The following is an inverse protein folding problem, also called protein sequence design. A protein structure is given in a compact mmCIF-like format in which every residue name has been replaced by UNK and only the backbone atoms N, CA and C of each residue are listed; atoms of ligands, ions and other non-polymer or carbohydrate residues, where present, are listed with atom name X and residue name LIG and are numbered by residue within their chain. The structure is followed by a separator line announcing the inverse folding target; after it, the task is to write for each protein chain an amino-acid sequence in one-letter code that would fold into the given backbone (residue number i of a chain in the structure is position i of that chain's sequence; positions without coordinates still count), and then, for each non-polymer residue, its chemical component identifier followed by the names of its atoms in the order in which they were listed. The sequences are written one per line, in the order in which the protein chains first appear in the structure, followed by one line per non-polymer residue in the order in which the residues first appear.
data_IF_570188996303
#
_entry.id   IF_570188996303
#
_cell.length_a   1.000
_cell.length_b   1.000
_cell.length_c   1.000
_cell.angle_alpha   90.00
_cell.angle_beta   90.00
_cell.angle_gamma   90.00
#
_symmetry.space_group_name_H-M   'P 1'
#
loop_
_entity.id
_entity.type
_entity.pdbx_description
1 polymer ?
#
# COMPACT_ATOMS: atom_id res chain seq x y z
N UNK A 1 -2.25 -16.79 -6.00
CA UNK A 1 -2.12 -15.44 -6.38
C UNK A 1 -0.99 -14.85 -6.49
N UNK A 2 -0.59 -14.28 -7.63
CA UNK A 2 0.40 -13.69 -8.28
C UNK A 2 0.62 -11.75 -7.93
N UNK A 3 2.11 -11.83 -7.48
CA UNK A 3 1.93 -10.41 -7.15
C UNK A 3 0.92 -9.56 -7.87
N UNK A 4 1.35 -9.37 -9.09
CA UNK A 4 0.75 -8.57 -10.14
C UNK A 4 -0.85 -8.47 -10.18
N UNK A 5 -1.42 -9.58 -9.91
CA UNK A 5 -2.79 -9.92 -9.40
C UNK A 5 -3.42 -8.86 -8.48
N UNK A 6 -2.54 -9.18 -7.77
CA UNK A 6 -2.39 -8.27 -6.61
C UNK A 6 -2.38 -7.32 -6.22
N UNK A 7 -1.60 -6.39 -6.80
CA UNK A 7 -1.35 -5.27 -7.38
C UNK A 7 -2.51 -4.07 -8.36
N UNK A 8 -2.74 -5.23 -9.44
CA UNK A 8 -3.49 -4.41 -10.63
C UNK A 8 -5.27 -4.45 -9.40
N UNK A 9 -5.83 -5.65 -8.40
CA UNK A 9 -6.66 -5.78 -7.54
C UNK A 9 -6.68 -4.07 -6.73
N UNK A 10 -5.59 -3.79 -5.76
CA UNK A 10 -5.50 -2.44 -5.30
C UNK A 10 -5.81 -1.10 -6.13
N UNK A 11 -5.39 -1.69 -7.41
CA UNK A 11 -5.47 -0.55 -8.39
C UNK A 11 -6.67 -0.19 -8.73
N UNK A 12 -7.51 -0.71 -8.97
CA UNK A 12 -8.78 -0.77 -9.03
C UNK A 12 -9.75 -0.57 -8.19
N UNK A 13 -9.34 -1.00 -6.99
CA UNK A 13 -10.13 -0.69 -5.75
C UNK A 13 -9.81 0.40 -5.32
N UNK A 14 -8.56 0.94 -5.46
CA UNK A 14 -8.49 2.93 -5.17
C UNK A 14 -8.91 3.73 -5.86
N UNK A 15 -9.23 2.92 -7.18
CA UNK A 15 -9.73 4.17 -8.25
C UNK A 15 -11.02 4.20 -8.04
N UNK A 16 -11.90 2.91 -7.81
CA UNK A 16 -12.96 2.98 -7.53
C UNK A 16 -13.54 4.22 -6.26
N UNK A 17 -12.19 4.33 -5.46
CA UNK A 17 -12.62 5.07 -3.88
C UNK A 17 -12.45 6.56 -4.72
N UNK A 18 -12.17 7.30 -5.57
CA UNK A 18 -11.62 8.41 -6.71
C UNK A 18 -10.05 8.45 -6.27
N UNK A 19 -9.48 7.43 -5.98
CA UNK A 19 -7.92 7.75 -5.58
C UNK A 19 -7.08 7.33 -6.63
N UNK A 20 -5.64 7.01 -6.67
CA UNK A 20 -5.00 6.92 -7.19
C UNK A 20 -3.83 5.57 -6.59
N UNK A 21 -3.04 5.15 -7.36
CA UNK A 21 -2.28 3.72 -6.83
C UNK A 21 -1.13 4.06 -7.52
N UNK A 22 -0.25 5.18 -7.41
CA UNK A 22 1.28 5.22 -8.21
C UNK A 22 2.62 4.44 -7.60
N UNK A 23 2.99 4.02 -8.86
CA UNK A 23 3.95 3.24 -8.51
C UNK A 23 5.18 4.46 -7.36
N UNK A 24 5.98 3.98 -6.54
CA UNK A 24 6.83 4.64 -5.91
C UNK A 24 8.40 4.67 -5.31
N UNK A 25 8.85 5.03 -6.23
CA UNK A 25 10.82 4.14 -6.57
C UNK A 25 11.43 5.52 -6.49
N UNK A 26 11.96 6.17 -5.28
CA UNK A 26 12.66 7.67 -5.08
C UNK A 26 13.85 7.51 -5.29
N UNK A 27 14.42 7.96 -6.43
CA UNK A 27 16.11 7.96 -6.18
C UNK A 27 16.93 7.75 -5.35
N UNK A 28 17.87 7.10 -5.41
CA UNK A 28 18.94 6.95 -4.20
C UNK A 28 18.30 6.03 -3.18
N UNK A 29 16.90 5.83 -3.02
CA UNK A 29 16.62 5.21 -1.71
C UNK A 29 15.89 3.80 -2.19
N UNK A 30 16.44 2.65 -1.76
CA UNK A 30 15.92 1.47 -1.52
C UNK A 30 15.02 1.09 0.00
N UNK A 31 14.32 0.23 -0.58
CA UNK A 31 13.10 -0.60 0.73
C UNK A 31 12.24 -0.09 0.57
N UNK A 32 11.71 1.27 0.05
CA UNK A 32 10.63 1.94 0.43
C UNK A 32 9.41 0.83 -0.07
N UNK A 33 8.00 0.82 0.49
CA UNK A 33 7.18 0.94 -0.18
C UNK A 33 6.82 0.96 -1.49
N UNK A 34 6.22 -0.21 -2.17
CA UNK A 34 5.88 -0.41 -3.61
C UNK A 34 5.33 0.95 -4.73
N UNK A 35 4.13 1.62 -3.34
CA UNK A 35 2.68 2.01 -3.88
C UNK A 35 2.42 3.13 -3.35
N UNK A 36 2.46 4.32 -3.74
CA UNK A 36 1.72 5.31 -2.79
C UNK A 36 0.44 5.29 -3.09
N UNK A 37 -0.70 5.46 -2.11
CA UNK A 37 -2.20 5.28 -2.52
C UNK A 37 -2.28 6.43 -1.92
N UNK A 38 -3.09 7.57 -3.47
CA UNK A 38 -3.67 8.90 -2.89
C UNK A 38 -4.87 8.84 -2.85
N UNK A 39 -5.76 9.61 -1.86
CA UNK A 39 -6.95 9.31 -1.93
C UNK A 39 -7.56 10.50 -1.34
N UNK A 40 -8.74 10.53 -2.21
CA UNK A 40 -9.76 12.00 -1.62
C UNK A 40 -9.55 12.01 -0.23
N UNK A 41 -9.65 13.39 0.41
CA UNK A 41 -9.29 14.81 1.11
C UNK A 41 -8.27 14.59 1.83
N UNK A 42 -6.84 13.90 0.61
CA UNK A 42 -5.29 14.40 0.90
C UNK A 42 -5.40 13.42 1.66
N UNK A 43 -5.32 11.86 1.47
CA UNK A 43 -5.08 11.09 2.67
C UNK A 43 -4.14 10.02 1.77
N UNK A 44 -3.09 10.14 2.47
CA UNK A 44 -1.99 8.89 1.40
C UNK A 44 -1.49 8.08 2.56
N UNK A 45 -1.49 6.73 1.56
CA UNK A 45 -1.12 5.28 2.63
C UNK A 45 -0.04 4.34 1.68
N UNK A 46 0.91 4.75 2.31
CA UNK A 46 2.17 3.57 1.28
C UNK A 46 1.80 1.84 1.53
N UNK A 47 2.15 1.65 0.86
CA UNK A 47 1.37 0.09 0.39
C UNK A 47 2.40 -0.86 -0.54
N UNK A 48 3.38 -1.50 0.47
CA UNK A 48 3.88 -2.67 0.28
C UNK A 48 3.27 -4.21 -0.29
N UNK A 49 3.41 -4.55 -1.63
CA UNK A 49 2.83 -5.60 -2.31
C UNK A 49 3.79 -7.13 -2.31
N UNK A 50 3.25 -7.91 -1.85
CA UNK A 50 3.93 -9.29 -1.76
C UNK A 50 3.52 -10.31 -2.60
N UNK A 51 4.35 -11.11 -2.71
CA UNK A 51 3.18 -12.74 -3.39
C UNK A 51 2.38 -13.25 -1.68
N UNK A 52 2.27 -14.14 -2.25
CA UNK A 52 0.91 -14.44 -1.12
C UNK A 52 2.08 -15.71 0.03
N UNK A 53 2.11 -15.09 1.59
CA UNK A 53 2.59 -16.18 1.77
C UNK A 53 4.30 -14.92 2.38
N UNK A 54 4.45 -14.62 1.29
CA UNK A 54 6.19 -13.75 1.38
C UNK A 54 5.72 -12.69 2.60
N UNK A 55 7.16 -12.49 3.17
CA UNK A 55 7.04 -11.28 4.33
C UNK A 55 8.09 -10.29 3.87
N UNK A 56 7.92 -8.90 4.47
CA UNK A 56 8.89 -7.80 3.93
C UNK A 56 9.97 -8.18 4.61
N UNK A 57 11.57 -7.69 4.21
CA UNK A 57 12.62 -8.05 4.28
C UNK A 57 12.87 -7.07 5.71
N UNK A 58 13.94 -6.44 6.02
CA UNK A 58 14.38 -5.71 7.04
C UNK A 58 14.29 -4.82 6.78
N UNK A 59 14.92 -4.41 5.49
CA UNK A 59 15.18 -3.52 5.19
C UNK A 59 13.88 -2.51 4.60
N UNK A 60 12.60 -3.53 4.17
CA UNK A 60 11.69 -2.60 3.98
C UNK A 60 10.96 -2.23 5.17
N UNK A 61 10.91 -3.74 5.93
CA UNK A 61 10.40 -2.61 7.46
C UNK A 61 10.84 -1.73 8.33
N UNK A 62 12.53 -1.01 8.09
CA UNK A 62 12.95 -0.19 8.54
C UNK A 62 12.27 1.03 7.86
N UNK A 63 12.21 0.61 6.54
CA UNK A 63 11.70 1.97 5.63
C UNK A 63 10.30 1.92 6.04
N UNK A 64 9.54 1.12 6.47
CA UNK A 64 8.26 1.21 6.43
C UNK A 64 8.23 2.32 8.38
N UNK A 65 8.70 1.79 9.33
CA UNK A 65 9.01 2.67 10.16
C UNK A 65 9.45 3.78 10.05
N UNK A 66 10.35 4.24 9.50
CA UNK A 66 10.66 5.64 9.42
C UNK A 66 9.41 6.36 8.97
N UNK A 67 8.38 5.79 8.07
CA UNK A 67 7.44 6.60 7.17
C UNK A 67 6.35 6.80 8.38
N UNK A 68 6.28 5.30 9.15
CA UNK A 68 5.26 5.44 10.47
C UNK A 68 5.65 6.64 11.38
N UNK A 69 6.55 6.41 11.74
CA UNK A 69 7.62 7.92 12.83
C UNK A 69 6.88 9.18 12.58
N UNK A 70 6.77 9.47 11.21
CA UNK A 70 6.79 10.35 9.92
C UNK A 70 5.28 10.61 10.66
N UNK A 71 4.46 10.14 10.85
CA UNK A 71 2.83 9.69 10.72
C UNK A 71 1.98 8.98 9.48
N UNK A 72 2.42 8.60 8.70
CA UNK A 72 1.91 7.67 7.74
C UNK A 72 1.68 6.34 7.88
N UNK A 73 0.03 6.50 7.35
CA UNK A 73 -0.13 4.90 7.15
C UNK A 73 0.60 4.56 6.10
N UNK A 74 1.40 3.16 6.63
CA UNK A 74 1.79 1.81 6.12
C UNK A 74 1.19 0.37 6.01
N UNK A 75 1.01 -0.40 5.29
CA UNK A 75 0.66 -1.34 4.58
C UNK A 75 1.14 -2.18 3.62
N UNK A 76 1.12 -3.56 4.39
CA UNK A 76 1.65 -4.60 3.44
C UNK A 76 0.66 -5.99 3.37
N UNK A 77 0.27 -5.88 1.94
CA UNK A 77 -0.51 -6.88 1.52
C UNK A 77 -0.15 -7.85 0.57
N UNK A 78 -0.02 -9.32 1.06
CA UNK A 78 0.05 -10.26 0.51
C UNK A 78 -1.36 -11.47 -0.15
N UNK A 79 -2.41 -10.52 0.09
CA UNK A 79 -4.19 -11.39 -0.55
C UNK A 79 -4.75 -10.07 -0.53
N UNK A 80 -6.02 -10.26 -1.39
CA UNK A 80 -6.80 -9.53 -1.47
C UNK A 80 -7.56 -9.22 -0.48
N UNK A 81 -7.91 -9.94 0.46
CA UNK A 81 -8.73 -9.53 1.72
C UNK A 81 -8.26 -8.88 2.41
N UNK A 82 -7.32 -8.68 2.61
CA UNK A 82 -6.54 -7.45 3.24
C UNK A 82 -6.41 -6.03 2.42
N UNK A 83 -6.84 -6.21 1.28
CA UNK A 83 -7.17 -4.68 0.38
C UNK A 83 -8.74 -4.53 0.89
N UNK A 84 -9.73 -5.67 0.73
CA UNK A 84 -10.84 -5.26 1.01
C UNK A 84 -11.19 -5.15 2.41
N UNK A 85 -10.82 -5.33 3.32
CA UNK A 85 -11.01 -4.77 4.36
C UNK A 85 -10.22 -3.38 4.81
N UNK A 86 -9.08 -2.48 4.04
CA UNK A 86 -8.90 -1.17 3.79
C UNK A 86 -10.08 -0.78 3.32
N UNK A 87 -10.48 -1.27 2.17
CA UNK A 87 -11.37 -0.41 1.52
C UNK A 87 -12.80 0.02 2.35
N UNK A 88 -13.15 -1.39 2.68
CA UNK A 88 -14.49 -1.29 3.81
C UNK A 88 -14.57 -0.05 5.05
N UNK A 89 -12.57 -0.22 5.32
CA UNK A 89 -12.59 0.76 6.83
C UNK A 89 -12.69 1.97 6.26
N UNK A 90 -12.05 2.94 4.77
CA UNK A 90 -12.04 3.74 4.96
C UNK A 90 -13.31 4.22 3.75
N UNK A 91 -14.46 3.25 3.73
CA UNK A 91 -15.59 3.57 3.07
C UNK A 91 -16.80 4.08 4.22
N UNK A 92 -16.24 2.96 5.41
CA UNK A 92 -17.29 3.69 6.80
C UNK A 92 -16.51 4.54 7.72
N UNK A 93 -15.32 5.01 7.19
CA UNK A 93 -14.46 6.43 7.72
C UNK A 93 -14.95 7.89 7.61
N UNK A 94 -15.70 7.37 6.15
CA UNK A 94 -15.98 8.57 5.06
C UNK A 94 -17.85 9.22 5.75
#
# INVERSE_FOLDING_TARGET
MEESRIENYLKRRVEKLGGKAYKWAPVGVVGVPDRMVLLPGGKVIFVELKAPGKKARKLQEYRAKQLKDLGFRVECFDNIEKIDKLVSNIEIAD
#
